data_IF_799310660406
#
_entry.id   IF_799310660406
#
_cell.length_a   1.000
_cell.length_b   1.000
_cell.length_c   1.000
_cell.angle_alpha   90.00
_cell.angle_beta   90.00
_cell.angle_gamma   90.00
#
_symmetry.space_group_name_H-M   'P 1'
#
loop_
_entity.id
_entity.type
_entity.pdbx_description
1 polymer ?
#
# COMPACT_ATOMS: atom_id res chain seq x y z
N UNK A 1 -17.73 5.78 6.73
CA UNK A 1 -16.31 5.60 7.34
C UNK A 1 -15.67 6.74 7.69
N UNK A 2 -14.63 6.82 9.00
CA UNK A 2 -14.24 7.64 9.36
C UNK A 2 -13.13 8.89 8.58
N UNK A 3 -12.43 10.02 8.31
CA UNK A 3 -11.96 10.45 7.69
C UNK A 3 -10.43 10.12 7.34
N UNK A 4 -9.73 9.42 8.79
CA UNK A 4 -8.70 8.89 8.90
C UNK A 4 -8.65 7.36 8.11
N UNK A 5 -9.51 7.01 7.99
CA UNK A 5 -9.08 5.39 7.43
C UNK A 5 -9.48 5.50 5.56
N UNK A 6 -10.15 6.44 5.64
CA UNK A 6 -10.35 6.79 3.67
C UNK A 6 -8.91 7.39 3.73
N UNK A 7 -8.10 7.95 4.44
CA UNK A 7 -6.86 8.87 4.22
C UNK A 7 -6.09 7.74 3.92
N UNK A 8 -5.57 7.02 5.30
CA UNK A 8 -5.25 5.25 5.22
C UNK A 8 -5.25 4.69 3.78
N UNK A 9 -6.52 4.33 3.25
CA UNK A 9 -6.59 3.13 2.26
C UNK A 9 -6.22 4.36 1.04
N UNK A 10 -6.20 5.63 0.76
CA UNK A 10 -5.90 6.06 -0.08
C UNK A 10 -4.15 6.25 -0.89
N UNK A 11 -3.70 6.50 0.72
CA UNK A 11 -2.21 6.27 0.78
C UNK A 11 -1.83 5.17 0.57
N UNK A 12 -2.30 3.65 0.95
CA UNK A 12 -1.68 2.51 0.49
C UNK A 12 -1.23 2.38 -0.15
N UNK A 13 -3.07 2.84 -1.24
CA UNK A 13 -3.34 2.48 -2.77
C UNK A 13 -1.94 2.99 -3.48
N UNK A 14 -1.69 4.47 -3.25
CA UNK A 14 -0.51 5.41 -3.89
C UNK A 14 0.84 4.71 -4.16
N UNK A 15 0.96 4.35 -2.63
CA UNK A 15 1.88 3.86 -2.09
C UNK A 15 2.21 2.20 -3.42
N UNK A 16 1.40 1.72 -3.22
CA UNK A 16 1.46 0.67 -4.39
C UNK A 16 1.36 0.81 -5.92
N UNK A 17 0.46 1.72 -6.19
CA UNK A 17 0.91 2.21 -7.72
C UNK A 17 2.14 2.95 -7.87
N UNK A 18 2.51 4.10 -7.32
CA UNK A 18 4.00 4.79 -7.72
C UNK A 18 5.32 3.66 -7.28
N UNK A 19 5.18 2.84 -6.06
CA UNK A 19 6.33 1.87 -5.72
C UNK A 19 6.30 1.21 -7.42
N UNK A 20 4.75 0.30 -7.63
CA UNK A 20 4.94 -0.48 -8.84
C UNK A 20 5.75 0.07 -9.95
N UNK A 21 5.14 1.50 -10.39
CA UNK A 21 5.25 2.00 -11.30
C UNK A 21 7.32 2.41 -11.46
N UNK A 22 7.75 3.24 -10.07
CA UNK A 22 8.93 2.91 -10.08
C UNK A 22 9.80 1.57 -10.27
N UNK A 23 9.78 0.52 -9.77
CA UNK A 23 9.73 -0.58 -9.49
C UNK A 23 9.78 -1.38 -11.46
N UNK A 24 8.80 -0.83 -11.91
CA UNK A 24 8.95 -1.30 -13.69
C UNK A 24 9.74 -0.13 -14.20
N UNK A 25 9.89 0.95 -14.01
CA UNK A 25 10.75 1.74 -14.69
C UNK A 25 11.95 1.83 -14.81
N UNK A 26 12.21 1.58 -13.26
CA UNK A 26 13.63 1.00 -13.17
C UNK A 26 14.32 -0.39 -12.97
N UNK A 27 12.93 -0.77 -13.66
CA UNK A 27 13.47 -2.65 -14.03
C UNK A 27 14.69 -2.76 -15.05
N UNK A 28 15.87 -2.15 -15.79
CA UNK A 28 16.44 -2.62 -16.13
C UNK A 28 16.68 -3.93 -16.15
N UNK A 29 17.00 -4.60 -17.79
CA UNK A 29 17.13 -5.64 -17.92
C UNK A 29 17.07 -6.90 -17.71
N UNK A 30 17.87 -7.07 -16.02
CA UNK A 30 17.86 -8.25 -15.03
C UNK A 30 16.81 -8.42 -14.09
N UNK A 31 15.69 -8.01 -13.79
CA UNK A 31 14.93 -8.28 -12.71
C UNK A 31 14.93 -7.90 -11.76
N UNK A 32 16.20 -7.62 -11.14
CA UNK A 32 16.51 -6.87 -9.94
C UNK A 32 15.53 -6.11 -8.59
N UNK A 33 14.64 -5.86 -9.54
CA UNK A 33 13.69 -4.83 -8.82
C UNK A 33 12.59 -5.80 -7.96
N UNK A 34 12.35 -7.16 -8.48
CA UNK A 34 11.65 -8.29 -8.03
C UNK A 34 11.17 -7.73 -6.41
N UNK A 35 12.13 -7.82 -5.60
CA UNK A 35 12.28 -8.11 -3.96
C UNK A 35 12.13 -7.33 -3.93
N UNK A 36 12.12 -5.82 -3.90
CA UNK A 36 11.26 -4.10 -4.05
C UNK A 36 10.14 -4.15 -4.61
N UNK A 37 9.25 -4.72 -5.58
CA UNK A 37 8.25 -4.70 -5.62
C UNK A 37 7.28 -5.72 -5.18
N UNK A 38 7.69 -6.65 -4.75
CA UNK A 38 7.09 -7.76 -3.43
C UNK A 38 6.76 -6.53 -2.15
N UNK A 39 8.04 -5.91 -1.73
CA UNK A 39 8.24 -4.69 -0.52
C UNK A 39 7.13 -4.15 -0.62
N UNK A 40 6.89 -3.51 -1.74
CA UNK A 40 6.21 -2.31 -1.96
C UNK A 40 4.32 -2.59 -1.67
N UNK A 41 3.86 -4.19 -2.54
CA UNK A 41 2.55 -4.53 -2.62
C UNK A 41 2.56 -4.56 -0.79
N UNK A 42 3.19 -5.63 -0.59
CA UNK A 42 3.00 -5.70 1.00
C UNK A 42 3.07 -4.75 1.90
N UNK A 43 3.68 -3.51 1.60
CA UNK A 43 3.52 -2.53 2.62
C UNK A 43 2.13 -1.82 2.34
N UNK A 44 1.52 -1.61 0.95
CA UNK A 44 0.40 -0.76 0.56
C UNK A 44 -0.33 -1.57 1.69
N UNK A 45 -0.23 -2.90 1.19
CA UNK A 45 -1.54 -4.04 1.70
C UNK A 45 -1.96 -3.63 3.20
N UNK A 46 -0.60 -3.88 4.22
CA UNK A 46 -0.59 -3.64 5.05
C UNK A 46 -1.50 -2.40 5.70
N UNK A 47 -0.84 -1.48 5.27
CA UNK A 47 -1.33 0.24 5.30
C UNK A 47 -3.17 -0.07 5.07
N UNK A 48 -3.19 -0.59 3.86
CA UNK A 48 -5.06 -0.58 3.67
C UNK A 48 -5.99 -1.68 4.53
N UNK A 49 -5.43 -2.99 4.99
CA UNK A 49 -5.55 -3.93 5.86
C UNK A 49 -6.24 -3.24 7.41
N UNK A 50 -4.89 -2.24 7.72
CA UNK A 50 -5.22 -1.95 9.09
C UNK A 50 -5.86 -0.56 9.06
N UNK A 51 -5.97 0.09 8.21
CA UNK A 51 -7.17 0.87 8.13
C UNK A 51 -8.93 0.61 8.02
N UNK A 52 -8.86 -0.36 7.41
CA UNK A 52 -9.75 -1.33 7.51
C UNK A 52 -10.31 -1.71 8.79
N UNK A 53 -9.31 -2.45 9.39
CA UNK A 53 -9.63 -2.71 10.99
C UNK A 53 -9.81 -1.62 12.11
N UNK A 54 -9.01 -0.52 11.51
CA UNK A 54 -9.24 0.88 12.82
C UNK A 54 -10.83 1.14 12.77
N UNK A 55 -11.27 1.66 11.13
CA UNK A 55 -12.60 1.66 11.16
C UNK A 55 -13.56 0.65 11.73
N UNK A 56 -13.09 -0.72 11.73
CA UNK A 56 -13.77 -1.40 12.08
C UNK A 56 -13.92 -1.72 13.80
N UNK A 57 -12.97 -1.40 14.75
CA UNK A 57 -12.64 -0.88 15.78
C UNK A 57 -13.50 -0.15 16.20
N UNK A 58 -13.26 1.45 15.82
CA UNK A 58 -13.80 2.46 15.72
C UNK A 58 -15.29 2.41 16.20
N UNK A 59 -16.11 1.70 15.46
CA UNK A 59 -17.83 1.45 15.56
C UNK A 59 -18.00 0.16 17.17
N UNK A 60 -16.97 -0.21 17.67
CA UNK A 60 -17.18 -1.46 18.50
C UNK A 60 -16.79 -0.60 19.93
N UNK A 61 -15.93 0.34 20.01
CA UNK A 61 -15.32 1.44 20.94
C UNK A 61 -16.34 2.40 20.97
#
# INVERSE_FOLDING_TARGET
MNPLSILLIIVGGLIQVLGVIYCITSAGDAGINMPLMIGVLVVGSMIESSAVFWHILQKRI
#
